data_IF_312706938932
#
_entry.id   IF_312706938932
#
_cell.length_a   1.000
_cell.length_b   1.000
_cell.length_c   1.000
_cell.angle_alpha   90.00
_cell.angle_beta   90.00
_cell.angle_gamma   90.00
#
_symmetry.space_group_name_H-M   'P 1'
#
loop_
_entity.id
_entity.type
_entity.pdbx_description
1 polymer ?
#
# COMPACT_ATOMS: atom_id res chain seq x y z
N UNK A 1 0.80 -3.03 -16.60
CA UNK A 1 0.10 -1.97 -16.99
C UNK A 1 1.28 -0.92 -17.22
N UNK A 2 0.64 -0.13 -18.55
CA UNK A 2 1.56 0.78 -18.63
C UNK A 2 2.15 1.54 -18.07
N UNK A 3 1.57 2.16 -16.64
CA UNK A 3 1.85 2.97 -15.53
C UNK A 3 1.92 2.31 -14.66
N UNK A 4 1.71 0.90 -14.41
CA UNK A 4 1.87 0.32 -12.51
C UNK A 4 2.84 -0.88 -12.97
N UNK A 5 4.03 -0.86 -12.18
CA UNK A 5 4.01 -2.22 -12.01
C UNK A 5 4.56 -2.94 -10.44
N UNK A 6 4.17 -3.78 -9.92
CA UNK A 6 4.65 -4.64 -9.01
C UNK A 6 5.98 -4.98 -9.18
N UNK A 7 7.18 -4.42 -8.45
CA UNK A 7 8.11 -5.04 -8.28
C UNK A 7 8.50 -6.32 -7.59
N UNK A 8 7.87 -6.04 -6.20
CA UNK A 8 7.96 -7.46 -5.14
C UNK A 8 6.78 -7.04 -4.64
N UNK A 9 6.41 -8.29 -4.09
CA UNK A 9 5.91 -8.92 -2.82
C UNK A 9 6.16 -9.50 -2.11
N UNK A 10 6.57 -9.80 -0.50
CA UNK A 10 7.03 -10.59 0.81
C UNK A 10 6.69 -11.36 1.23
N UNK A 11 5.01 -11.39 0.65
CA UNK A 11 4.11 -12.14 1.27
C UNK A 11 2.53 -12.12 0.09
N UNK A 12 2.24 -13.28 0.34
CA UNK A 12 0.50 -13.01 -0.25
C UNK A 12 -0.50 -11.78 -0.10
N UNK A 13 -1.30 -11.54 -1.13
CA UNK A 13 -1.95 -10.52 -0.47
C UNK A 13 -2.86 -9.69 -2.35
N UNK A 14 -3.25 -8.81 -1.74
CA UNK A 14 -3.25 -7.94 -3.09
C UNK A 14 -2.80 -6.63 -2.80
N UNK A 15 -1.81 -6.29 -3.84
CA UNK A 15 -1.58 -4.90 -3.95
C UNK A 15 -2.23 -4.21 -5.19
N UNK A 16 -3.23 -2.97 -5.32
CA UNK A 16 -3.61 -2.78 -5.99
C UNK A 16 -3.49 -0.68 -5.95
N UNK A 17 -3.46 0.09 -7.31
CA UNK A 17 -3.11 1.20 -7.14
C UNK A 17 -4.69 2.12 -7.60
N UNK A 18 -5.51 2.88 -7.41
CA UNK A 18 -6.54 3.48 -7.54
C UNK A 18 -6.10 5.16 -8.10
N UNK A 19 -6.35 5.94 -8.79
CA UNK A 19 -6.84 7.41 -9.30
C UNK A 19 -7.99 7.80 -8.10
N UNK A 20 -7.30 8.61 -7.39
CA UNK A 20 -8.80 9.36 -6.62
C UNK A 20 -8.98 10.87 -7.41
N UNK A 21 -8.22 10.89 -7.89
CA UNK A 21 -8.10 12.66 -8.59
C UNK A 21 -9.14 12.85 -9.85
N UNK A 22 -10.15 12.76 -9.79
CA UNK A 22 -11.36 12.90 -10.46
C UNK A 22 -10.94 11.99 -11.18
N UNK A 23 -11.00 11.55 -12.43
CA UNK A 23 -10.94 10.84 -13.58
C UNK A 23 -9.61 10.71 -14.38
N UNK A 24 -8.78 11.37 -13.86
CA UNK A 24 -7.34 11.36 -14.41
C UNK A 24 -6.65 9.77 -14.26
N UNK A 25 -6.32 9.53 -15.17
CA UNK A 25 -5.70 8.03 -15.11
C UNK A 25 -4.19 8.73 -14.41
N UNK A 26 -3.41 7.49 -13.93
CA UNK A 26 -2.25 7.44 -13.17
C UNK A 26 -1.54 7.77 -13.46
N UNK A 27 -1.15 7.82 -14.86
CA UNK A 27 -0.45 8.63 -15.20
C UNK A 27 -0.54 10.34 -15.43
N UNK A 28 -1.12 10.96 -14.53
CA UNK A 28 -1.62 12.43 -14.65
C UNK A 28 -2.27 12.63 -13.33
N UNK A 29 -2.38 11.75 -12.49
CA UNK A 29 -3.22 12.06 -11.01
C UNK A 29 -2.16 12.25 -10.25
N UNK A 30 -2.47 13.72 -9.56
CA UNK A 30 -1.93 13.91 -8.34
C UNK A 30 -2.07 13.49 -7.36
N UNK A 31 -3.17 12.52 -6.93
CA UNK A 31 -3.24 11.91 -5.54
C UNK A 31 -4.36 10.38 -5.83
N UNK A 32 -3.20 9.12 -5.44
CA UNK A 32 -3.60 7.92 -5.63
C UNK A 32 -3.74 7.37 -4.85
N UNK A 33 -4.71 6.20 -4.60
CA UNK A 33 -4.77 5.01 -3.31
C UNK A 33 -4.17 3.97 -3.81
N UNK A 34 -3.06 3.33 -2.63
CA UNK A 34 -2.79 2.21 -3.23
C UNK A 34 -2.86 1.16 -1.62
N UNK A 35 -3.68 0.30 -2.30
CA UNK A 35 -4.16 -0.99 -1.70
C UNK A 35 -3.07 -2.17 -0.91
N UNK A 36 -2.69 -2.37 -0.20
CA UNK A 36 -1.37 -3.33 -0.08
C UNK A 36 -2.36 -4.28 1.31
N UNK A 37 -3.43 -5.23 0.34
CA UNK A 37 -4.55 -6.21 1.72
C UNK A 37 -3.64 -7.49 1.53
N UNK A 38 -3.16 -7.94 3.13
CA UNK A 38 -2.36 -9.36 3.19
C UNK A 38 -3.28 -9.74 4.28
N UNK A 39 -3.21 -11.19 4.43
CA UNK A 39 -4.53 -11.90 5.26
C UNK A 39 -4.21 -11.12 6.48
N UNK A 40 -5.56 -10.89 7.09
CA UNK A 40 -6.18 -10.56 8.24
C UNK A 40 -6.83 -11.27 9.39
N UNK A 41 -6.30 -11.77 10.21
CA UNK A 41 -6.78 -13.00 11.06
C UNK A 41 -7.18 -12.43 12.71
N UNK A 42 -8.37 -13.10 13.08
CA UNK A 42 -8.33 -12.57 14.70
C UNK A 42 -7.70 -13.38 15.34
N UNK A 43 -6.67 -12.97 16.56
CA UNK A 43 -5.98 -13.13 17.74
C UNK A 43 -6.34 -14.84 18.20
N UNK A 44 -6.17 -15.48 18.13
CA UNK A 44 -5.89 -16.70 17.86
C UNK A 44 -7.25 -17.60 17.29
N UNK A 45 -6.96 -17.03 16.43
CA UNK A 45 -7.65 -17.88 15.19
C UNK A 45 -6.99 -19.14 14.89
N UNK A 46 -7.81 -19.99 14.68
CA UNK A 46 -7.29 -21.42 14.16
C UNK A 46 -8.16 -22.30 13.25
N UNK A 47 -7.38 -22.91 12.43
CA UNK A 47 -7.66 -23.53 10.94
C UNK A 47 -7.46 -25.07 11.09
N UNK A 48 -7.83 -26.16 10.68
CA UNK A 48 -7.30 -27.44 10.38
C UNK A 48 -6.01 -27.45 9.83
N UNK A 49 -5.33 -26.70 8.81
CA UNK A 49 -3.87 -26.71 8.50
C UNK A 49 -3.68 -25.34 7.92
N UNK A 50 -2.61 -24.86 6.89
CA UNK A 50 -1.61 -23.69 6.60
C UNK A 50 -2.39 -23.37 5.48
N UNK A 51 -3.80 -24.07 4.86
CA UNK A 51 -4.47 -23.44 3.39
C UNK A 51 -5.84 -22.84 4.10
N UNK A 52 -5.57 -22.64 5.36
CA UNK A 52 -7.15 -21.81 6.03
C UNK A 52 -8.36 -21.76 5.86
N UNK A 53 -8.36 -23.26 5.53
CA UNK A 53 -10.05 -23.61 4.28
C UNK A 53 -11.24 -24.11 5.47
N UNK A 54 -10.72 -24.47 6.56
CA UNK A 54 -11.81 -25.06 7.17
C UNK A 54 -11.35 -24.52 8.90
N UNK A 55 -12.34 -23.69 9.41
CA UNK A 55 -12.24 -23.07 10.71
C UNK A 55 -12.27 -23.95 11.71
N UNK A 56 -11.29 -23.97 13.02
CA UNK A 56 -11.81 -24.57 14.42
C UNK A 56 -11.90 -23.48 15.08
N UNK A 57 -11.42 -22.70 15.43
CA UNK A 57 -11.95 -21.85 16.11
C UNK A 57 -11.47 -20.37 15.85
N UNK A 58 -12.87 -19.11 16.04
CA UNK A 58 -12.71 -18.00 15.53
C UNK A 58 -12.10 -16.94 15.65
N UNK A 59 -11.35 -17.07 17.26
CA UNK A 59 -10.65 -16.29 18.15
C UNK A 59 -10.85 -15.08 18.44
N UNK A 60 -10.75 -14.11 18.82
CA UNK A 60 -11.40 -12.83 19.59
C UNK A 60 -10.14 -11.60 18.54
N UNK A 61 -10.89 -10.12 18.78
CA UNK A 61 -10.62 -8.94 18.29
C UNK A 61 -9.69 -8.81 19.83
N UNK A 62 -8.34 -8.14 19.26
CA UNK A 62 -8.12 -7.56 17.70
C UNK A 62 -7.88 -8.74 16.40
N UNK A 63 -7.92 -7.86 15.29
CA UNK A 63 -7.45 -8.71 14.08
C UNK A 63 -5.93 -8.44 14.11
N UNK A 64 -5.96 -9.41 13.80
CA UNK A 64 -4.36 -9.22 12.98
C UNK A 64 -3.41 -9.24 11.79
N UNK A 65 -2.93 -7.99 11.65
CA UNK A 65 -2.51 -8.01 9.75
C UNK A 65 -1.09 -8.67 9.52
N UNK A 66 -1.37 -9.70 9.09
CA UNK A 66 -0.08 -10.13 8.74
C UNK A 66 1.09 -9.39 7.73
N UNK A 67 2.07 -9.38 8.38
CA UNK A 67 3.26 -8.07 8.12
C UNK A 67 3.59 -8.88 6.55
N UNK A 68 3.54 -7.55 5.81
CA UNK A 68 4.82 -7.86 4.51
C UNK A 68 5.41 -6.50 4.14
N UNK A 69 5.79 -6.75 3.17
CA UNK A 69 6.22 -5.51 2.41
C UNK A 69 6.70 -5.55 0.92
N UNK A 70 6.58 -4.52 0.33
CA UNK A 70 6.29 -4.72 -1.55
C UNK A 70 7.33 -2.99 -1.81
N UNK A 71 7.50 -3.39 -3.19
CA UNK A 71 8.11 -2.35 -4.26
C UNK A 71 7.31 -2.52 -5.13
N UNK A 72 6.79 -0.97 -5.59
CA UNK A 72 6.05 -0.30 -6.69
C UNK A 72 7.03 0.44 -7.37
N UNK A 73 6.53 0.07 -8.83
CA UNK A 73 6.73 1.42 -9.82
C UNK A 73 5.96 1.72 -10.50
N UNK A 74 5.44 3.59 -10.46
CA UNK A 74 4.46 3.92 -10.88
C UNK A 74 5.35 4.87 -12.05
N UNK A 75 4.55 5.52 -13.11
CA UNK A 75 4.76 6.16 -14.46
C UNK A 75 3.85 7.41 -14.39
N UNK A 76 4.14 8.61 -13.85
CA UNK A 76 3.58 9.66 -13.58
C UNK A 76 4.47 10.90 -14.00
N UNK A 77 3.24 11.73 -14.72
CA UNK A 77 4.57 13.13 -14.76
C UNK A 77 4.93 14.02 -14.04
N UNK A 78 4.32 13.93 -12.91
CA UNK A 78 4.72 14.67 -11.78
C UNK A 78 5.42 13.18 -10.63
N UNK A 79 6.07 13.00 -11.42
CA UNK A 79 6.99 11.42 -10.31
C UNK A 79 7.50 11.95 -9.40
N UNK A 80 8.60 13.18 -9.74
CA UNK A 80 9.84 13.74 -8.88
C UNK A 80 9.18 14.43 -7.65
N UNK A 81 7.70 14.93 -7.63
CA UNK A 81 6.65 15.69 -6.15
C UNK A 81 6.21 14.41 -5.13
N UNK A 82 5.52 13.48 -5.90
CA UNK A 82 4.94 12.42 -5.16
C UNK A 82 5.89 11.60 -4.25
N UNK A 83 4.96 11.38 -3.28
CA UNK A 83 5.44 10.45 -2.13
C UNK A 83 4.15 9.51 -1.29
N UNK A 84 4.65 8.88 -0.59
CA UNK A 84 4.22 7.76 -0.24
C UNK A 84 3.74 8.25 0.99
N UNK A 85 2.44 7.55 1.68
CA UNK A 85 2.20 7.77 2.70
C UNK A 85 1.52 6.64 3.68
N UNK A 86 1.54 5.56 4.38
CA UNK A 86 0.64 4.95 4.99
C UNK A 86 -0.51 5.49 6.05
N UNK A 87 -1.69 5.19 5.29
CA UNK A 87 -3.16 5.46 6.06
C UNK A 87 -3.44 4.30 7.58
N UNK A 88 -3.55 5.29 8.50
CA UNK A 88 -4.64 4.77 9.53
C UNK A 88 -5.89 4.85 8.52
N UNK A 89 -6.89 4.11 9.74
CA UNK A 89 -8.05 3.47 8.94
C UNK A 89 -8.94 5.05 9.19
N UNK A 90 -8.63 6.12 9.57
CA UNK A 90 -9.50 7.53 9.44
C UNK A 90 -9.30 7.82 8.07
N UNK A 91 -8.25 7.08 7.31
CA UNK A 91 -7.24 8.14 6.19
C UNK A 91 -6.47 9.02 6.57
N UNK A 92 -6.11 9.41 8.11
CA UNK A 92 -5.28 10.06 8.20
C UNK A 92 -3.63 9.61 7.91
N UNK A 93 -2.97 10.38 7.11
CA UNK A 93 -1.60 10.22 6.75
C UNK A 93 -0.76 9.78 8.22
N UNK A 94 -0.05 8.89 7.81
CA UNK A 94 1.11 8.40 9.22
C UNK A 94 2.67 9.10 8.25
N UNK A 95 3.65 8.61 8.88
CA UNK A 95 5.12 9.51 8.58
C UNK A 95 5.13 8.93 7.31
N UNK A 96 5.80 9.91 6.64
CA UNK A 96 5.56 10.10 4.83
C UNK A 96 6.97 9.09 4.63
N UNK A 97 6.94 8.31 3.44
CA UNK A 97 8.02 7.50 2.97
C UNK A 97 8.13 7.80 1.53
N UNK A 98 9.81 8.41 1.52
CA UNK A 98 10.21 8.74 0.76
C UNK A 98 10.53 7.49 -0.57
N UNK A 99 10.74 8.18 -1.73
CA UNK A 99 10.64 7.33 -3.26
C UNK A 99 11.78 6.18 -3.20
N UNK A 100 12.42 5.62 -3.18
CA UNK A 100 13.25 4.67 -3.67
C UNK A 100 13.87 5.60 -4.28
N UNK A 101 13.80 5.83 -5.72
CA UNK A 101 14.68 6.60 -6.79
C UNK A 101 13.46 7.20 -7.47
N UNK A 102 13.91 8.14 -8.69
CA UNK A 102 12.73 9.08 -9.35
C UNK A 102 13.75 8.90 -10.60
N UNK A 103 13.05 8.35 -12.12
CA UNK A 103 13.75 8.44 -13.10
C UNK A 103 13.05 9.13 -14.46
N UNK A 104 13.25 10.15 -14.54
CA UNK A 104 12.42 10.96 -15.53
C UNK A 104 10.94 10.69 -15.12
N UNK A 105 9.44 10.34 -15.62
CA UNK A 105 7.90 9.79 -15.10
C UNK A 105 8.06 8.62 -14.58
N UNK A 106 8.79 8.02 -14.02
CA UNK A 106 9.34 6.98 -13.56
C UNK A 106 9.76 6.98 -11.78
N UNK A 107 8.87 6.71 -11.02
CA UNK A 107 8.74 6.59 -9.51
C UNK A 107 8.91 5.37 -8.83
N UNK A 108 9.55 5.03 -7.95
CA UNK A 108 9.76 3.87 -7.27
C UNK A 108 9.44 3.76 -5.91
N UNK A 109 8.62 3.21 -5.45
CA UNK A 109 8.21 3.47 -3.44
C UNK A 109 8.70 1.91 -3.30
N UNK A 110 8.99 1.71 -1.62
CA UNK A 110 8.86 0.25 -1.03
C UNK A 110 8.08 0.64 0.56
N UNK A 111 7.68 -0.02 0.82
CA UNK A 111 7.36 -0.17 1.94
C UNK A 111 7.04 -1.33 2.93
N UNK A 112 7.03 -1.71 4.26
CA UNK A 112 7.61 -2.84 5.04
C UNK A 112 6.60 -2.46 6.45
N UNK A 113 5.30 -3.17 6.54
CA UNK A 113 4.26 -2.98 7.38
C UNK A 113 4.29 -3.29 8.66
N UNK A 114 5.79 -3.66 8.81
CA UNK A 114 6.20 -3.94 10.31
C UNK A 114 7.21 -2.91 10.61
N UNK A 115 7.60 -2.22 9.86
CA UNK A 115 8.91 -0.92 10.22
C UNK A 115 8.09 0.11 9.74
N UNK A 116 7.39 0.24 9.38
CA UNK A 116 6.57 1.61 8.56
C UNK A 116 5.28 1.83 9.39
N UNK A 117 4.24 1.11 9.64
CA UNK A 117 3.29 0.84 10.06
C UNK A 117 2.61 -0.15 9.67
N UNK A 118 1.45 -0.42 11.18
CA UNK A 118 0.43 -1.55 10.07
C UNK A 118 -1.04 -1.28 8.77
N UNK A 119 -0.34 -0.46 7.96
CA UNK A 119 -1.39 -0.27 7.06
C UNK A 119 -2.26 -1.03 5.98
N UNK A 120 -3.50 -1.13 5.66
CA UNK A 120 -3.71 -1.88 4.46
C UNK A 120 -3.81 -0.43 3.43
N UNK A 121 -4.10 0.59 3.48
CA UNK A 121 -4.03 2.01 2.49
C UNK A 121 -3.13 2.71 2.75
N UNK A 122 -2.64 2.98 1.69
CA UNK A 122 -1.25 3.98 1.53
C UNK A 122 -1.75 5.22 0.20
N UNK A 123 -1.53 6.12 0.47
CA UNK A 123 -1.85 7.67 -0.29
C UNK A 123 -0.84 7.37 -0.99
N UNK A 124 -0.37 7.89 -2.28
CA UNK A 124 0.68 8.16 -3.23
C UNK A 124 0.15 9.73 -3.78
N UNK A 125 0.49 10.93 -3.19
CA UNK A 125 0.13 12.39 -4.11
C UNK A 125 1.67 13.27 -3.82
N UNK A 126 1.40 14.10 -4.46
CA UNK A 126 2.03 15.39 -4.80
C UNK A 126 2.29 16.02 -3.29
N UNK A 127 3.70 16.02 -2.95
CA UNK A 127 3.88 17.23 -1.54
C UNK A 127 3.63 18.59 -2.17
N UNK A 128 2.46 19.09 -1.68
CA UNK A 128 1.96 20.40 -1.51
C UNK A 128 3.03 21.03 -1.19
N UNK A 129 3.50 22.01 -2.83
CA UNK A 129 4.47 23.74 -2.56
C UNK A 129 3.97 23.88 -1.09
N UNK A 130 5.14 24.07 -0.05
CA UNK A 130 4.60 25.45 0.78
C UNK A 130 4.13 26.75 0.56
N UNK A 131 3.32 26.79 1.10
CA UNK A 131 2.37 28.11 0.42
C UNK A 131 2.97 29.10 1.35
#
# INVERSE_FOLDING_TARGET
LPDFSVQKMSTDGNLAVVSVDAMKPLRESGRMVLVYATNVLNSGMEFTGPEMVTLIKIGKVPALLRHGAFTVTLKNRNASKLRLYPLDMSGRRLKEIAPDSVNGESVTFSADTGRDGAAIYFEIAETSSAK
#
